data_IF_503053899331
#
_entry.id   IF_503053899331
#
_cell.length_a   1.000
_cell.length_b   1.000
_cell.length_c   1.000
_cell.angle_alpha   90.00
_cell.angle_beta   90.00
_cell.angle_gamma   90.00
#
_symmetry.space_group_name_H-M   'P 1'
#
loop_
_entity.id
_entity.type
_entity.pdbx_description
1 polymer ?
#
# COMPACT_ATOMS: atom_id res chain seq x y z
N UNK A 1 40.72 -1.52 -13.31
CA UNK A 1 39.87 -2.72 -13.40
C UNK A 1 38.33 -2.20 -12.98
N UNK A 2 37.51 -2.35 -13.73
CA UNK A 2 35.99 -1.29 -13.61
C UNK A 2 35.66 -3.05 -12.59
N UNK A 3 35.26 -2.99 -11.42
CA UNK A 3 34.78 -3.30 -10.16
C UNK A 3 33.04 -4.25 -11.61
N UNK A 4 32.85 -5.20 -11.51
CA UNK A 4 31.51 -5.57 -12.02
C UNK A 4 30.38 -4.99 -11.94
N UNK A 5 29.33 -4.23 -12.57
CA UNK A 5 28.39 -3.64 -11.79
C UNK A 5 27.38 -4.76 -11.08
N UNK A 6 27.32 -4.91 -9.86
CA UNK A 6 26.27 -5.56 -9.50
C UNK A 6 25.32 -6.05 -10.39
N UNK A 7 24.71 -7.68 -10.60
CA UNK A 7 23.62 -7.44 -10.91
C UNK A 7 22.13 -7.17 -10.13
N UNK A 8 21.25 -6.21 -11.20
CA UNK A 8 20.55 -6.36 -10.44
C UNK A 8 19.21 -6.60 -10.12
N UNK A 9 18.77 -6.71 -8.87
CA UNK A 9 18.37 -8.13 -7.85
C UNK A 9 16.84 -7.87 -9.29
N UNK A 10 16.55 -9.09 -9.01
CA UNK A 10 15.00 -9.32 -9.69
C UNK A 10 14.36 -10.56 -8.69
N UNK A 11 12.98 -10.69 -8.71
CA UNK A 11 12.46 -11.94 -7.83
C UNK A 11 12.82 -12.94 -8.53
N UNK A 12 13.09 -14.41 -7.67
CA UNK A 12 12.97 -15.49 -8.27
C UNK A 12 11.95 -16.63 -7.65
N UNK A 13 11.65 -17.87 -8.30
CA UNK A 13 10.50 -18.52 -8.11
C UNK A 13 11.13 -19.17 -6.53
N UNK A 14 11.96 -18.94 -5.85
CA UNK A 14 11.75 -19.05 -4.08
C UNK A 14 11.06 -18.32 -3.58
N UNK A 15 11.14 -16.49 -4.10
CA UNK A 15 10.19 -15.66 -3.65
C UNK A 15 9.17 -15.73 -2.93
N UNK A 16 8.91 -15.46 -1.25
CA UNK A 16 7.66 -16.17 -0.60
C UNK A 16 6.55 -15.66 -1.76
N UNK A 17 6.32 -14.08 -2.03
CA UNK A 17 5.46 -13.72 -2.85
C UNK A 17 4.48 -14.47 -4.10
N UNK A 18 5.61 -15.30 -5.08
CA UNK A 18 5.57 -16.35 -5.44
C UNK A 18 3.81 -17.34 -5.46
N UNK A 19 3.83 -17.45 -4.10
CA UNK A 19 3.14 -18.38 -3.44
C UNK A 19 2.14 -18.05 -3.42
N UNK A 20 1.62 -16.59 -3.46
CA UNK A 20 0.26 -15.66 -3.06
C UNK A 20 -0.67 -16.21 -4.41
N UNK A 21 -1.71 -16.36 -3.94
CA UNK A 21 -2.58 -16.54 -5.20
C UNK A 21 -3.13 -15.39 -5.85
N UNK A 22 -3.25 -15.38 -7.09
CA UNK A 22 -3.54 -14.53 -8.08
C UNK A 22 -5.21 -14.73 -8.24
N UNK A 23 -5.71 -15.61 -8.47
CA UNK A 23 -7.17 -15.77 -8.67
C UNK A 23 -7.46 -16.48 -7.37
N UNK A 24 -8.85 -15.99 -7.16
CA UNK A 24 -10.31 -16.28 -6.01
C UNK A 24 -11.50 -16.15 -6.01
N UNK A 25 -12.23 -16.62 -5.60
CA UNK A 25 -13.73 -16.33 -5.98
C UNK A 25 -14.02 -14.86 -5.20
N UNK A 26 -13.37 -13.96 -4.87
CA UNK A 26 -13.34 -12.62 -4.06
C UNK A 26 -13.97 -11.91 -5.12
N UNK A 27 -15.45 -10.79 -4.58
CA UNK A 27 -15.57 -9.73 -5.57
C UNK A 27 -14.20 -9.05 -6.29
N UNK A 28 -14.16 -8.61 -7.24
CA UNK A 28 -13.06 -7.72 -7.44
C UNK A 28 -13.92 -6.60 -7.75
N UNK A 29 -13.14 -5.13 -7.69
CA UNK A 29 -13.82 -4.17 -8.41
C UNK A 29 -13.54 -4.01 -10.07
N UNK A 30 -14.58 -4.03 -10.96
CA UNK A 30 -14.55 -3.81 -12.32
C UNK A 30 -13.28 -2.67 -13.20
N UNK A 31 -13.04 -1.19 -12.16
CA UNK A 31 -12.08 -0.62 -12.49
C UNK A 31 -10.78 -0.98 -12.85
N UNK A 32 -10.65 -2.12 -11.50
CA UNK A 32 -8.99 -2.17 -11.76
C UNK A 32 -8.85 -3.54 -12.14
N UNK A 33 -9.80 -4.22 -12.85
CA UNK A 33 -9.44 -5.45 -13.83
C UNK A 33 -8.48 -5.60 -15.10
N UNK A 34 -8.67 -4.00 -16.15
CA UNK A 34 -7.09 -3.98 -17.02
C UNK A 34 -6.15 -3.42 -16.24
N UNK A 35 -5.77 -2.75 -15.38
CA UNK A 35 -4.30 -2.53 -14.93
C UNK A 35 -4.33 -2.84 -13.60
N UNK A 36 -4.89 -3.83 -12.84
CA UNK A 36 -5.11 -3.59 -11.20
C UNK A 36 -4.76 -2.57 -10.09
N UNK A 37 -4.79 -1.48 -11.16
CA UNK A 37 -4.93 0.12 -9.60
C UNK A 37 -5.43 1.31 -10.95
N UNK A 38 -5.73 2.10 -9.90
CA UNK A 38 -7.03 3.33 -10.36
C UNK A 38 -6.20 4.88 -9.81
N UNK A 39 -5.99 5.45 -10.65
CA UNK A 39 -5.50 6.69 -10.19
C UNK A 39 -6.83 7.65 -10.14
N UNK A 40 -6.47 8.28 -9.07
CA UNK A 40 -8.33 9.12 -7.97
C UNK A 40 -7.52 10.86 -8.73
N UNK A 41 -8.72 11.48 -8.36
CA UNK A 41 -8.51 12.89 -8.01
C UNK A 41 -7.70 13.04 -7.30
N UNK A 42 -6.48 14.31 -7.43
CA UNK A 42 -5.52 14.54 -6.29
C UNK A 42 -6.20 15.12 -5.16
N UNK A 43 -6.06 15.03 -3.89
CA UNK A 43 -6.25 15.59 -2.53
C UNK A 43 -6.06 16.71 -2.28
N UNK A 44 -7.10 17.60 -1.98
CA UNK A 44 -6.17 19.00 -1.44
C UNK A 44 -6.00 18.46 0.03
N UNK A 45 -4.92 18.62 0.75
CA UNK A 45 -4.07 18.28 1.66
C UNK A 45 -3.94 19.55 2.79
N UNK A 46 -3.86 21.19 1.92
CA UNK A 46 -4.50 21.91 2.71
C UNK A 46 -4.72 22.63 4.11
N UNK A 47 -5.78 21.77 4.65
CA UNK A 47 -6.03 21.75 5.96
C UNK A 47 -6.01 20.27 6.83
N UNK A 48 -4.95 19.68 6.04
CA UNK A 48 -4.60 18.58 7.00
C UNK A 48 -2.76 18.81 7.81
N UNK A 49 -2.19 19.44 8.46
CA UNK A 49 -1.20 19.91 9.34
C UNK A 49 -0.23 18.62 9.47
N UNK A 50 0.82 19.06 9.10
CA UNK A 50 2.00 18.03 8.77
C UNK A 50 1.81 16.92 10.02
N UNK A 51 1.77 17.67 11.30
CA UNK A 51 1.54 17.30 12.77
C UNK A 51 0.85 15.80 12.62
N UNK A 52 -0.22 16.18 11.98
CA UNK A 52 -1.04 14.54 11.85
C UNK A 52 -0.08 13.65 11.68
N UNK A 53 0.62 13.46 10.61
CA UNK A 53 1.66 12.28 10.55
C UNK A 53 2.72 12.33 11.02
N UNK A 54 3.70 13.64 11.50
CA UNK A 54 4.88 13.64 11.97
C UNK A 54 5.12 13.16 13.50
N UNK A 55 3.66 13.40 14.40
CA UNK A 55 3.95 13.13 15.45
C UNK A 55 3.16 11.58 16.18
N UNK A 56 2.84 11.34 15.17
CA UNK A 56 2.65 9.73 15.27
C UNK A 56 3.87 8.93 16.23
N UNK A 57 2.82 7.78 17.41
CA UNK A 57 4.13 6.83 17.37
C UNK A 57 4.74 5.57 16.44
N UNK A 58 5.62 5.60 15.69
CA UNK A 58 5.99 4.96 14.72
C UNK A 58 6.63 4.01 15.58
N UNK A 59 6.33 2.67 14.52
CA UNK A 59 7.36 1.73 14.80
C UNK A 59 8.47 1.02 14.12
N UNK A 60 9.26 0.29 14.38
CA UNK A 60 10.55 -0.27 13.41
C UNK A 60 10.02 -1.00 12.73
N UNK A 61 10.25 -1.24 11.66
CA UNK A 61 9.91 -2.61 10.16
C UNK A 61 10.89 -3.48 10.23
N UNK A 62 10.91 -5.07 10.03
CA UNK A 62 11.88 -5.78 10.82
C UNK A 62 12.08 -6.06 9.18
N UNK A 63 11.79 -6.00 8.04
CA UNK A 63 12.20 -6.06 6.73
C UNK A 63 13.04 -5.45 5.51
N UNK A 64 12.95 -4.12 5.97
CA UNK A 64 13.14 -3.60 4.67
C UNK A 64 13.83 -1.71 5.04
N UNK A 65 14.98 -1.68 5.07
CA UNK A 65 15.54 -0.41 4.89
C UNK A 65 14.99 0.56 6.12
N UNK A 66 15.27 1.74 5.89
CA UNK A 66 15.07 3.16 6.50
C UNK A 66 13.48 3.33 6.59
N UNK A 67 12.31 2.22 6.86
CA UNK A 67 10.99 2.08 6.43
C UNK A 67 10.27 2.21 8.12
N UNK A 68 9.78 3.20 8.38
CA UNK A 68 8.48 3.10 9.37
C UNK A 68 7.46 3.00 9.48
N UNK A 69 6.33 2.47 10.44
CA UNK A 69 4.84 3.29 10.35
C UNK A 69 4.63 2.93 11.56
N UNK A 70 3.68 4.01 11.77
CA UNK A 70 2.38 4.21 12.45
C UNK A 70 0.90 4.03 12.63
N UNK A 71 0.73 2.83 13.02
CA UNK A 71 -0.61 2.27 12.70
C UNK A 71 -1.98 3.62 13.09
N UNK A 72 -3.06 3.59 12.30
CA UNK A 72 -4.25 4.05 12.57
C UNK A 72 -5.17 3.23 12.98
N UNK A 73 -5.18 1.65 12.31
CA UNK A 73 -5.77 0.90 12.98
C UNK A 73 -5.32 -0.23 12.75
N UNK A 74 -5.60 -0.83 13.76
CA UNK A 74 -5.01 -2.60 13.37
C UNK A 74 -5.90 -3.44 14.20
N UNK A 75 -5.32 -4.78 14.42
CA UNK A 75 -6.38 -5.95 14.25
C UNK A 75 -7.35 -5.87 16.44
N UNK A 76 -6.48 -5.31 17.00
CA UNK A 76 -6.69 -5.38 18.38
C UNK A 76 -6.68 -3.71 18.78
N UNK A 77 -6.44 -2.51 18.25
CA UNK A 77 -6.45 -1.48 18.55
C UNK A 77 -5.34 -0.83 18.97
N UNK A 78 -4.29 -2.21 19.29
CA UNK A 78 -2.35 -1.62 19.27
C UNK A 78 -1.97 -1.04 18.31
N UNK A 79 -0.75 -0.01 18.96
CA UNK A 79 0.38 0.10 17.67
C UNK A 79 1.35 -1.03 16.92
N UNK A 80 0.65 -2.26 17.46
CA UNK A 80 1.59 -3.11 16.98
C UNK A 80 1.34 -3.21 15.45
N UNK A 81 2.65 -3.36 14.58
CA UNK A 81 2.78 -3.39 13.15
C UNK A 81 2.50 -4.69 12.63
N UNK A 82 1.77 -5.48 13.59
CA UNK A 82 1.27 -7.14 13.09
C UNK A 82 0.48 -7.68 11.75
N UNK A 83 0.57 -8.61 11.35
CA UNK A 83 -0.41 -8.91 10.41
C UNK A 83 -1.64 -9.93 10.83
N UNK A 84 -2.77 -9.71 10.41
CA UNK A 84 -4.35 -10.03 11.57
C UNK A 84 -3.96 -11.43 10.85
N UNK A 85 -3.46 -12.33 10.65
CA UNK A 85 -3.45 -13.67 10.51
C UNK A 85 -2.80 -13.94 11.91
N UNK A 86 -1.57 -13.32 12.30
CA UNK A 86 -1.17 -13.67 13.81
C UNK A 86 -1.87 -13.99 14.57
N UNK A 87 -3.29 -12.65 14.54
CA UNK A 87 -4.47 -13.36 15.57
C UNK A 87 -5.43 -13.86 15.12
N UNK A 88 -5.12 -14.40 13.75
CA UNK A 88 -6.01 -15.73 13.40
C UNK A 88 -7.05 -14.58 12.44
N UNK A 89 -6.91 -13.32 12.76
CA UNK A 89 -8.29 -12.66 11.46
C UNK A 89 -7.63 -12.44 10.73
N UNK A 90 -8.90 -11.99 9.69
CA UNK A 90 -8.91 -11.44 8.22
C UNK A 90 -8.60 -9.96 8.00
N UNK A 91 -7.99 -9.61 7.20
CA UNK A 91 -7.60 -8.34 6.97
C UNK A 91 -8.81 -6.80 6.82
N UNK A 92 -9.53 -7.22 7.92
CA UNK A 92 -10.71 -6.87 7.80
C UNK A 92 -11.07 -6.19 9.18
N UNK A 93 -12.37 -5.44 9.60
CA UNK A 93 -12.72 -5.27 10.91
C UNK A 93 -12.02 -4.46 11.80
N UNK A 94 -10.85 -3.68 11.50
CA UNK A 94 -9.71 -2.92 12.30
C UNK A 94 -10.41 -1.92 13.53
N UNK A 95 -9.70 -2.39 14.32
CA UNK A 95 -9.82 -1.04 15.43
C UNK A 95 -8.92 0.19 15.39
N UNK A 96 -9.27 1.13 15.92
CA UNK A 96 -8.64 2.45 15.42
C UNK A 96 -7.97 2.52 16.36
N UNK A 97 -6.42 2.50 16.42
CA UNK A 97 -4.99 2.76 17.48
C UNK A 97 -5.49 3.98 17.91
N UNK A 98 -4.68 4.32 19.16
CA UNK A 98 -4.29 5.97 20.03
C UNK A 98 -3.86 6.82 19.26
N UNK A 99 -2.46 5.87 17.93
CA UNK A 99 -2.47 7.35 16.89
C UNK A 99 -3.68 7.87 15.82
N UNK A 100 -4.49 7.19 16.38
CA UNK A 100 -6.03 8.23 15.42
C UNK A 100 -6.43 9.06 15.63
N UNK A 101 -6.11 9.13 16.89
CA UNK A 101 -6.56 10.15 17.90
C UNK A 101 -6.20 11.70 17.60
N UNK A 102 -4.87 11.60 16.75
CA UNK A 102 -4.06 12.70 16.66
C UNK A 102 -4.04 13.25 15.32
N UNK A 103 -4.89 12.53 14.65
CA UNK A 103 -5.11 12.83 13.29
C UNK A 103 -6.51 13.32 12.53
N UNK A 104 -7.19 14.02 13.55
CA UNK A 104 -8.30 14.33 13.25
C UNK A 104 -8.82 14.43 11.42
N UNK A 105 -8.58 15.18 10.96
CA UNK A 105 -8.80 15.72 9.31
C UNK A 105 -8.49 14.77 8.69
N UNK A 106 -7.08 13.84 8.74
CA UNK A 106 -7.15 12.76 8.10
C UNK A 106 -8.03 11.73 8.20
N UNK A 107 -8.40 11.17 9.83
CA UNK A 107 -9.28 10.69 9.90
C UNK A 107 -11.08 10.14 9.42
N UNK A 108 -10.79 12.11 9.13
CA UNK A 108 -12.41 12.52 8.45
C UNK A 108 -12.20 11.98 7.08
N UNK A 109 -10.99 12.24 6.27
CA UNK A 109 -11.13 11.41 4.92
C UNK A 109 -11.06 9.83 5.13
N UNK A 110 -10.53 9.38 6.11
CA UNK A 110 -10.20 7.85 6.14
C UNK A 110 -11.93 7.35 5.93
N UNK A 111 -12.59 7.71 7.02
CA UNK A 111 -14.04 7.30 7.53
C UNK A 111 -14.86 7.69 6.69
N UNK A 112 -14.48 8.39 5.78
CA UNK A 112 -15.71 8.83 4.35
C UNK A 112 -15.40 8.05 3.41
N UNK A 113 -14.60 7.38 3.62
CA UNK A 113 -14.67 5.61 2.51
C UNK A 113 -15.86 4.68 2.66
N UNK A 114 -16.73 3.97 1.73
CA UNK A 114 -17.18 3.56 2.13
C UNK A 114 -17.27 1.92 1.84
N UNK A 115 -16.40 1.50 2.71
CA UNK A 115 -15.94 0.09 2.97
C UNK A 115 -15.08 -0.55 3.96
N UNK A 116 -15.62 -1.76 4.34
CA UNK A 116 -14.64 -2.21 5.86
C UNK A 116 -13.23 -1.99 5.25
N UNK A 117 -12.79 -1.80 6.60
CA UNK A 117 -11.33 -1.41 6.35
C UNK A 117 -10.49 -2.54 7.56
N UNK A 118 -9.07 -2.82 6.76
CA UNK A 118 -8.25 -3.69 7.65
C UNK A 118 -7.22 -2.81 8.07
N UNK A 119 -5.59 -3.28 7.84
CA UNK A 119 -4.89 -2.15 8.17
C UNK A 119 -4.81 -0.81 7.67
N UNK A 120 -4.80 0.14 8.78
CA UNK A 120 -4.20 1.87 8.38
C UNK A 120 -3.11 2.00 8.71
N UNK A 121 -2.59 2.76 8.00
CA UNK A 121 -1.25 3.14 8.62
C UNK A 121 -0.85 4.23 7.53
N UNK A 122 0.58 4.97 8.26
CA UNK A 122 1.22 5.74 7.66
C UNK A 122 2.47 5.43 7.52
N UNK A 123 2.96 5.15 6.46
CA UNK A 123 4.47 4.80 6.16
C UNK A 123 5.58 6.09 5.62
N UNK A 124 6.71 5.95 6.59
CA UNK A 124 7.46 6.94 6.58
C UNK A 124 8.67 6.53 5.95
N UNK A 125 9.19 6.36 4.85
CA UNK A 125 10.36 5.80 3.89
C UNK A 125 11.26 7.16 3.87
N UNK A 126 12.27 6.81 3.94
CA UNK A 126 13.83 7.54 3.86
C UNK A 126 14.21 7.67 2.49
N UNK A 127 14.91 8.50 1.71
CA UNK A 127 15.51 8.64 0.30
C UNK A 127 16.51 7.03 -0.14
N UNK A 128 15.94 6.21 -1.21
CA UNK A 128 16.72 5.16 -1.79
C UNK A 128 16.77 5.25 -3.56
N UNK A 129 17.44 5.15 -3.63
CA UNK A 129 18.07 4.96 -4.75
C UNK A 129 16.67 3.32 -6.03
N UNK A 130 16.61 3.14 -7.19
CA UNK A 130 15.88 3.04 -7.53
C UNK A 130 16.07 0.92 -7.35
N UNK A 131 17.49 0.80 -7.22
CA UNK A 131 18.25 -0.41 -7.49
C UNK A 131 18.44 -0.94 -5.50
N UNK A 132 18.32 0.66 -5.47
CA UNK A 132 17.92 -0.44 -3.59
C UNK A 132 16.22 -0.47 -3.28
N UNK A 133 15.17 -0.19 -3.68
CA UNK A 133 13.90 0.22 -4.11
C UNK A 133 13.63 -1.60 -4.11
N UNK A 134 14.12 -2.09 -5.24
CA UNK A 134 13.51 -2.91 -6.21
C UNK A 134 13.86 -4.34 -5.41
N UNK A 135 14.81 -4.48 -4.49
CA UNK A 135 15.29 -5.75 -3.49
C UNK A 135 14.12 -5.91 -2.85
N UNK A 136 13.15 -4.64 -2.35
CA UNK A 136 11.80 -5.28 -1.39
C UNK A 136 10.58 -4.99 -2.15
N UNK A 137 10.48 -5.43 -4.01
CA UNK A 137 9.53 -6.15 -4.52
C UNK A 137 8.93 -6.99 -3.90
N UNK A 138 7.14 -7.02 -3.68
CA UNK A 138 6.77 -7.71 -3.24
C UNK A 138 5.44 -7.80 -3.73
N UNK A 139 4.84 -8.93 -3.78
CA UNK A 139 2.59 -8.86 -3.53
C UNK A 139 2.65 -9.02 -2.16
N UNK A 140 1.71 -8.33 -1.64
CA UNK A 140 1.01 -8.88 -0.37
C UNK A 140 -0.04 -9.81 -0.34
N UNK A 141 -0.33 -10.62 0.74
CA UNK A 141 -1.44 -11.31 1.28
C UNK A 141 -2.22 -11.06 1.96
N UNK A 142 -2.73 -10.32 1.35
CA UNK A 142 -4.19 -9.45 2.03
C UNK A 142 -5.47 -10.37 2.04
N UNK A 143 -5.43 -11.61 1.60
CA UNK A 143 -6.88 -11.96 1.30
C UNK A 143 -6.94 -13.59 1.95
N UNK A 144 -5.33 -13.90 2.90
CA UNK A 144 -4.71 -14.91 3.27
C UNK A 144 -6.09 -16.14 4.20
N UNK A 145 -6.78 -15.15 4.95
CA UNK A 145 -7.60 -15.95 5.98
C UNK A 145 -9.43 -15.60 5.39
N UNK A 146 -9.41 -14.64 4.46
CA UNK A 146 -10.73 -13.61 4.31
C UNK A 146 -11.23 -15.22 3.22
N UNK A 147 -13.01 -14.92 3.78
CA UNK A 147 -13.68 -15.79 3.03
C UNK A 147 -14.14 -15.90 1.87
N UNK A 148 -14.19 -16.63 0.98
CA UNK A 148 -14.29 -17.16 -0.70
C UNK A 148 -15.40 -16.11 -1.02
N UNK A 149 -16.46 -15.51 -0.52
CA UNK A 149 -17.74 -15.07 -0.93
C UNK A 149 -17.59 -13.47 -0.27
N UNK A 150 -16.70 -13.17 -0.10
CA UNK A 150 -16.44 -11.76 0.57
C UNK A 150 -15.90 -10.92 -0.70
N UNK A 151 -15.48 -9.61 -0.12
CA UNK A 151 -14.79 -9.04 -0.93
C UNK A 151 -13.16 -8.97 -1.05
N UNK A 152 -12.61 -8.69 -2.12
CA UNK A 152 -10.83 -8.66 -1.93
C UNK A 152 -10.39 -7.36 -1.57
N UNK A 153 -9.42 -7.32 -0.47
CA UNK A 153 -9.40 -6.37 0.09
C UNK A 153 -7.49 -5.85 -1.14
N UNK A 154 -8.02 -4.44 -1.03
CA UNK A 154 -6.93 -3.63 -2.11
C UNK A 154 -6.86 -2.96 -1.05
N UNK A 155 -5.16 -1.99 -1.26
CA UNK A 155 -4.68 -0.56 -0.82
C UNK A 155 -4.63 0.69 -1.50
N UNK A 156 -5.91 1.41 -0.67
CA UNK A 156 -5.78 2.73 -0.86
C UNK A 156 -4.39 3.57 -0.29
N UNK A 157 -3.79 4.54 -1.02
CA UNK A 157 -2.91 5.37 -1.09
C UNK A 157 -3.29 6.69 -1.14
N UNK A 158 -2.42 7.52 -0.43
CA UNK A 158 -2.30 8.90 0.16
C UNK A 158 -1.30 9.47 0.64
N UNK A 159 -0.78 10.23 -0.58
CA UNK A 159 0.49 10.83 -0.44
C UNK A 159 0.74 12.09 0.04
N UNK A 160 1.09 12.53 1.49
CA UNK A 160 0.83 13.36 2.01
C UNK A 160 2.26 14.64 2.27
N UNK A 161 3.78 13.68 1.43
CA UNK A 161 4.71 15.06 1.08
C UNK A 161 4.94 15.20 -0.16
N UNK A 162 5.14 16.03 -0.19
CA UNK A 162 5.59 16.51 -1.92
C UNK A 162 7.52 15.96 -2.11
N UNK A 163 6.78 15.12 -3.41
CA UNK A 163 8.48 14.22 -4.03
C UNK A 163 8.31 14.00 -5.24
N UNK A 164 8.44 14.87 -5.84
CA UNK A 164 8.04 14.68 -7.43
C UNK A 164 8.97 13.90 -8.08
N UNK A 165 9.91 13.30 -7.65
CA UNK A 165 10.45 12.17 -8.25
C UNK A 165 9.90 10.83 -7.47
N UNK A 166 9.42 10.81 -6.85
CA UNK A 166 8.60 9.66 -5.98
C UNK A 166 7.44 8.89 -6.92
N UNK A 167 7.66 7.63 -6.79
CA UNK A 167 6.47 6.72 -7.90
C UNK A 167 6.27 5.35 -7.00
N UNK A 168 5.11 5.14 -7.12
CA UNK A 168 5.18 3.58 -6.66
C UNK A 168 5.06 3.10 -8.50
N UNK A 169 6.06 1.74 -8.58
CA UNK A 169 6.59 0.75 -8.94
C UNK A 169 5.48 -0.22 -8.91
N UNK A 170 5.19 -0.70 -10.02
CA UNK A 170 4.65 -1.92 -10.32
C UNK A 170 4.59 -2.93 -11.41
N UNK A 171 4.49 -4.08 -11.99
CA UNK A 171 4.46 -5.00 -12.82
C UNK A 171 3.27 -6.13 -12.33
N UNK A 172 2.88 -6.65 -13.46
CA UNK A 172 1.77 -8.02 -13.68
C UNK A 172 2.58 -9.35 -13.44
N UNK A 173 1.94 -10.86 -13.00
CA UNK A 173 2.61 -11.90 -13.10
C UNK A 173 2.50 -12.28 -13.91
N UNK A 174 3.20 -13.32 -14.54
CA UNK A 174 3.64 -14.53 -15.25
C UNK A 174 2.66 -15.47 -15.31
N UNK A 175 2.89 -16.59 -15.96
CA UNK A 175 2.06 -17.87 -15.21
C UNK A 175 2.83 -18.76 -14.31
N UNK A 176 3.64 -18.21 -13.71
CA UNK A 176 4.92 -18.71 -12.82
C UNK A 176 4.76 -17.81 -11.17
N UNK A 177 3.68 -16.55 -11.88
CA UNK A 177 3.56 -15.23 -10.22
C UNK A 177 4.47 -14.52 -10.07
N UNK A 178 5.84 -14.83 -11.06
CA UNK A 178 7.04 -13.88 -11.20
C UNK A 178 6.65 -12.80 -11.78
N UNK A 179 7.14 -11.47 -11.47
CA UNK A 179 6.95 -10.15 -12.03
C UNK A 179 7.55 -10.20 -14.01
N UNK A 180 6.62 -9.51 -14.06
CA UNK A 180 7.03 -9.42 -15.85
C UNK A 180 7.53 -8.21 -16.18
N UNK A 181 8.95 -8.27 -16.41
CA UNK A 181 9.94 -6.71 -16.62
C UNK A 181 8.77 -5.83 -17.59
N UNK A 182 8.57 -6.32 -18.84
CA UNK A 182 8.20 -5.19 -19.75
C UNK A 182 6.64 -4.78 -19.06
N UNK A 183 5.49 -5.08 -18.17
CA UNK A 183 4.77 -4.63 -17.48
C UNK A 183 5.36 -3.57 -16.76
N UNK A 184 6.04 -3.10 -16.19
CA UNK A 184 6.60 -2.23 -15.61
C UNK A 184 5.49 -0.57 -15.99
N UNK A 185 4.75 -0.60 -14.67
CA UNK A 185 3.92 0.96 -14.80
C UNK A 185 4.70 1.65 -13.69
N UNK A 186 4.30 2.95 -13.49
CA UNK A 186 4.64 3.67 -12.51
C UNK A 186 3.84 5.06 -11.98
N UNK A 187 3.26 4.92 -10.91
CA UNK A 187 2.11 5.91 -10.34
C UNK A 187 2.63 6.85 -9.80
N UNK A 188 2.73 8.01 -10.25
CA UNK A 188 3.48 9.27 -9.48
C UNK A 188 3.08 9.38 -8.28
N UNK A 189 3.84 9.61 -7.41
CA UNK A 189 3.87 9.99 -5.83
C UNK A 189 4.17 11.35 -5.54
N UNK A 190 3.53 12.26 -5.95
CA UNK A 190 3.57 13.97 -5.56
C UNK A 190 2.37 14.40 -4.55
N UNK A 191 2.95 15.45 -3.82
CA UNK A 191 1.64 15.53 -2.41
C UNK A 191 0.16 15.56 -2.93
N UNK A 192 -0.76 14.93 -2.72
CA UNK A 192 -2.11 14.63 -2.70
C UNK A 192 -2.03 13.98 -3.69
N UNK A 193 -1.56 12.95 -4.20
CA UNK A 193 -1.41 12.00 -5.03
C UNK A 193 -2.79 11.06 -3.93
N UNK A 194 -3.07 9.91 -5.18
CA UNK A 194 -4.49 9.66 -4.62
C UNK A 194 -4.99 8.10 -5.53
N UNK A 195 -4.71 6.91 -5.03
CA UNK A 195 -4.93 5.69 -5.63
C UNK A 195 -5.10 4.58 -5.05
N UNK A 196 -5.94 3.52 -5.69
CA UNK A 196 -6.32 2.82 -5.50
C UNK A 196 -5.41 1.32 -6.13
N UNK A 197 -5.29 0.72 -5.28
CA UNK A 197 -3.99 -0.95 -5.55
C UNK A 197 -4.15 -2.10 -5.62
N UNK A 198 -4.54 -2.94 -6.57
CA UNK A 198 -4.75 -4.36 -5.83
C UNK A 198 -3.22 -4.90 -5.61
N UNK A 199 -2.63 -4.71 -4.35
CA UNK A 199 -1.51 -4.81 -3.62
C UNK A 199 -0.92 -6.35 -4.06
N UNK A 200 -1.76 -7.40 -4.12
CA UNK A 200 -1.63 -8.97 -4.04
C UNK A 200 -1.74 -9.25 -5.45
N UNK A 201 -2.66 -8.72 -6.53
CA UNK A 201 -2.06 -8.79 -7.56
C UNK A 201 -0.66 -8.96 -8.52
N UNK A 202 -0.42 -7.12 -8.17
CA UNK A 202 0.73 -6.89 -8.37
C UNK A 202 1.74 -7.08 -7.62
N UNK A 203 3.42 -6.87 -7.72
CA UNK A 203 4.25 -6.92 -7.29
C UNK A 203 4.66 -5.23 -7.38
N UNK A 204 4.99 -4.71 -6.31
CA UNK A 204 5.11 -3.14 -6.15
C UNK A 204 6.09 -3.00 -5.35
N UNK A 205 6.42 -1.59 -5.37
CA UNK A 205 7.67 -1.14 -4.02
C UNK A 205 7.26 0.47 -4.39
N UNK A 206 7.39 1.01 -3.30
CA UNK A 206 7.91 2.58 -3.48
C UNK A 206 9.01 3.30 -3.79
N UNK A 207 9.16 3.94 -4.99
CA UNK A 207 10.71 4.46 -4.90
C UNK A 207 10.62 5.81 -4.46
N UNK A 208 11.65 5.94 -3.66
CA UNK A 208 11.49 7.43 -3.54
C UNK A 208 13.30 8.23 -3.24
N UNK A 209 13.60 8.80 -4.86
CA UNK A 209 14.74 9.35 -5.01
C UNK A 209 14.87 10.76 -4.19
N UNK A 210 13.99 11.10 -3.25
CA UNK A 210 14.36 12.75 -2.89
C UNK A 210 15.58 13.00 -1.77
N UNK A 211 15.43 13.75 -0.89
CA UNK A 211 16.26 14.03 -0.05
C UNK A 211 16.04 13.93 1.72
N UNK A 212 14.73 13.91 2.11
CA UNK A 212 13.99 13.73 3.06
C UNK A 212 12.88 12.89 3.36
N UNK A 213 12.92 12.48 4.39
CA UNK A 213 11.92 11.07 4.59
C UNK A 213 10.28 11.66 4.22
N UNK A 214 9.99 10.88 3.28
CA UNK A 214 8.28 10.53 2.66
C UNK A 214 7.15 10.25 3.38
N UNK A 215 6.45 10.75 3.52
CA UNK A 215 5.15 9.67 4.20
C UNK A 215 3.86 10.00 3.59
N UNK A 216 3.09 8.95 3.64
CA UNK A 216 1.80 9.05 3.43
C UNK A 216 0.73 7.39 3.64
N UNK A 217 -0.07 7.93 4.05
CA UNK A 217 -1.37 7.28 4.25
C UNK A 217 -1.66 5.31 3.59
N UNK A 218 -1.65 4.17 4.02
CA UNK A 218 -1.84 3.04 3.34
C UNK A 218 -3.07 2.74 3.85
N UNK A 219 -4.37 2.74 3.34
CA UNK A 219 -5.97 2.15 3.91
C UNK A 219 -6.00 0.74 2.92
N UNK A 220 -5.93 -0.48 3.71
CA UNK A 220 -6.45 -1.44 3.36
C UNK A 220 -8.18 -1.12 3.13
N UNK A 221 -8.64 -1.90 2.05
CA UNK A 221 -9.86 -1.54 2.00
C UNK A 221 -10.72 -2.92 1.53
N UNK A 222 -11.81 -3.23 1.95
CA UNK A 222 -12.45 -4.20 1.01
C UNK A 222 -13.58 -3.77 -0.10
N UNK A 223 -13.03 -4.82 -1.35
CA UNK A 223 -13.78 -4.60 -2.51
C UNK A 223 -15.37 -4.91 -2.20
N UNK A 224 -16.42 -3.78 -2.72
CA UNK A 224 -17.67 -4.01 -2.88
C UNK A 224 -18.28 -3.21 -4.17
N UNK A 225 -19.27 -3.30 -4.79
CA UNK A 225 -19.86 -2.82 -5.49
C UNK A 225 -20.29 -1.20 -4.96
N UNK A 226 -20.64 -0.99 -3.80
CA UNK A 226 -20.38 0.36 -2.71
C UNK A 226 -19.09 1.30 -3.23
N UNK A 227 -17.96 0.54 -2.79
CA UNK A 227 -16.30 1.00 -3.37
C UNK A 227 -16.13 1.13 -4.31
N UNK A 228 -16.51 -0.01 -5.83
CA UNK A 228 -16.46 0.81 -6.87
C UNK A 228 -17.36 2.01 -7.30
N UNK A 229 -18.48 2.43 -6.91
CA UNK A 229 -19.39 3.53 -7.06
C UNK A 229 -18.29 4.76 -6.55
N UNK A 230 -18.20 4.90 -5.66
CA UNK A 230 -17.35 5.57 -4.92
C UNK A 230 -15.84 6.01 -5.64
N UNK A 231 -15.14 5.35 -5.61
CA UNK A 231 -13.68 5.14 -7.16
C UNK A 231 -14.15 5.62 -8.26
N UNK A 232 -15.25 5.13 -9.33
CA UNK A 232 -15.70 5.84 -10.04
C UNK A 232 -15.82 7.27 -9.83
N UNK A 233 -16.55 7.67 -8.61
CA UNK A 233 -16.80 9.27 -8.56
C UNK A 233 -15.41 10.38 -8.32
N UNK A 234 -14.39 9.07 -7.80
CA UNK A 234 -13.33 10.14 -7.35
C UNK A 234 -11.91 9.97 -8.78
N UNK A 235 -12.47 9.96 -10.30
CA UNK A 235 -11.84 9.77 -11.23
C UNK A 235 -12.09 11.29 -11.72
#
# INVERSE_FOLDING_TARGET
>A
MSSPTPAIFWPHSEHWSVKIPLKTSHYRMPSMNEKGYVVLKTLNLDHIPASEWENLTYMDWKSGGDTNFAPLASCDGTNECKGFWENGKTDKDAIFTPNSELCPNLMEYIKSIPANFGRVRIIRLEPQTHDQAIRSVHRDDNNRLNPEDEGWVVRMWIELTDNPDSYMLLYDSDENNLPIKESEARVPMQKGSHFIVDSQRLWHVGVHNGTKSRYAAIISVESSPELEQWVQSKK
#
